data_IF_948345040833
#
_entry.id   IF_948345040833
#
_cell.length_a   1.000
_cell.length_b   1.000
_cell.length_c   1.000
_cell.angle_alpha   90.00
_cell.angle_beta   90.00
_cell.angle_gamma   90.00
#
_symmetry.space_group_name_H-M   'P 1'
#
loop_
_entity.id
_entity.type
_entity.pdbx_description
1 polymer ?
#
# COMPACT_ATOMS: atom_id res chain seq x y z
N UNK A 1 -28.11 12.53 24.57
CA UNK A 1 -26.82 11.67 24.37
C UNK A 1 -26.60 10.07 23.77
N UNK A 2 -25.80 10.50 22.85
CA UNK A 2 -24.93 8.99 22.45
C UNK A 2 -24.07 9.66 21.55
N UNK A 3 -22.53 9.38 21.66
CA UNK A 3 -21.56 10.12 20.80
C UNK A 3 -20.69 8.70 20.39
N UNK A 4 -20.65 8.78 18.96
CA UNK A 4 -19.81 7.80 18.70
C UNK A 4 -19.47 8.71 16.79
N UNK A 5 -18.29 9.20 16.86
CA UNK A 5 -17.05 9.16 16.05
C UNK A 5 -16.98 8.71 14.82
N UNK A 6 -17.28 8.57 13.83
CA UNK A 6 -16.59 7.53 12.84
C UNK A 6 -16.85 7.57 12.01
N UNK A 7 -16.23 8.30 10.62
CA UNK A 7 -16.82 8.38 9.52
C UNK A 7 -16.12 7.34 8.88
N UNK A 8 -17.06 6.53 8.48
CA UNK A 8 -16.59 5.49 7.47
C UNK A 8 -17.18 6.26 6.09
N UNK A 9 -16.17 6.68 5.69
CA UNK A 9 -16.40 7.64 4.15
C UNK A 9 -16.92 7.12 3.08
N UNK A 10 -18.20 7.04 2.36
CA UNK A 10 -18.93 6.78 1.73
C UNK A 10 -18.30 6.90 -0.16
N UNK A 11 -17.14 7.38 0.10
CA UNK A 11 -16.50 8.17 -1.25
C UNK A 11 -15.14 6.95 -1.19
N UNK A 12 -14.58 6.20 -0.49
CA UNK A 12 -13.78 5.07 -0.25
C UNK A 12 -13.87 4.22 -0.99
N UNK A 13 -15.79 3.89 -1.04
CA UNK A 13 -16.62 2.56 -1.74
C UNK A 13 -16.87 2.82 -3.50
N UNK A 14 -16.30 4.33 -3.99
CA UNK A 14 -16.64 4.58 -4.79
C UNK A 14 -15.46 4.74 -5.88
N UNK A 15 -14.51 5.01 -5.01
CA UNK A 15 -13.28 4.88 -6.17
C UNK A 15 -12.19 3.59 -5.98
N UNK A 16 -13.16 2.22 -5.54
CA UNK A 16 -12.99 0.91 -5.20
C UNK A 16 -13.36 0.30 -6.54
N UNK A 17 -14.49 1.58 -7.37
CA UNK A 17 -15.48 1.38 -8.23
C UNK A 17 -14.16 1.61 -9.70
N UNK A 18 -13.18 2.24 -9.53
CA UNK A 18 -12.04 2.64 -10.67
C UNK A 18 -11.55 1.43 -11.16
N UNK A 19 -11.65 -0.29 -11.29
CA UNK A 19 -11.44 -1.50 -11.22
C UNK A 19 -11.18 -1.48 -13.06
N UNK A 20 -10.42 -0.71 -13.75
CA UNK A 20 -9.90 -1.02 -14.83
C UNK A 20 -8.69 -0.76 -14.76
N UNK A 21 -7.18 -2.20 -14.05
CA UNK A 21 -6.62 -2.85 -14.12
C UNK A 21 -5.15 -2.07 -14.94
N UNK A 22 -4.96 -1.15 -14.80
CA UNK A 22 -3.81 -0.77 -14.86
C UNK A 22 -3.88 1.46 -15.00
N UNK A 23 -3.14 1.35 -13.91
CA UNK A 23 -2.91 2.78 -12.94
C UNK A 23 -2.35 3.61 -14.25
N UNK A 24 -2.28 5.06 -14.30
CA UNK A 24 -1.52 6.12 -15.00
C UNK A 24 0.20 5.68 -15.11
N UNK A 25 0.36 5.16 -14.39
CA UNK A 25 2.06 4.28 -14.64
C UNK A 25 2.24 3.25 -14.38
N UNK A 26 1.16 2.49 -14.70
CA UNK A 26 1.41 0.83 -15.19
C UNK A 26 1.12 -0.28 -13.71
N UNK A 27 0.50 0.03 -12.48
CA UNK A 27 0.85 -0.59 -11.50
C UNK A 27 -0.59 -1.48 -11.79
N UNK A 28 -0.46 -3.09 -11.74
CA UNK A 28 -1.82 -3.65 -11.17
C UNK A 28 -2.32 -3.84 -10.09
N UNK A 29 -3.38 -4.87 -10.14
CA UNK A 29 -3.61 -5.35 -9.03
C UNK A 29 -3.24 -5.49 -7.96
N UNK A 30 -2.00 -6.23 -8.00
CA UNK A 30 -1.39 -6.71 -6.78
C UNK A 30 -0.09 -6.07 -6.48
N UNK A 31 -0.01 -4.88 -7.53
CA UNK A 31 0.90 -3.78 -6.76
C UNK A 31 -0.16 -3.12 -5.61
N UNK A 32 -0.98 -2.71 -6.58
CA UNK A 32 -1.91 -1.80 -5.16
C UNK A 32 -2.24 -2.57 -4.23
N UNK A 33 -2.62 -4.24 -4.04
CA UNK A 33 -3.16 -4.67 -2.80
C UNK A 33 -2.07 -4.53 -2.17
N UNK A 34 -0.51 -4.94 -2.58
CA UNK A 34 0.41 -4.81 -1.82
C UNK A 34 0.83 -3.25 -1.30
N UNK A 35 0.51 -2.50 -1.90
CA UNK A 35 1.34 -0.89 -1.28
C UNK A 35 -0.15 -0.54 -0.46
N UNK A 36 -1.14 -1.33 -0.55
CA UNK A 36 -2.66 -0.81 0.42
C UNK A 36 -2.60 -1.36 1.68
N UNK A 37 -2.03 -2.87 1.33
CA UNK A 37 -1.91 -3.79 2.66
C UNK A 37 -0.47 -3.09 3.82
N UNK A 38 0.59 -2.78 2.71
CA UNK A 38 1.72 -2.23 3.77
C UNK A 38 1.06 -0.73 4.52
N UNK A 39 0.65 0.06 3.59
CA UNK A 39 -0.01 1.39 4.44
C UNK A 39 -1.34 0.99 5.65
N UNK A 40 -2.05 0.37 4.97
CA UNK A 40 -3.51 -0.04 5.74
C UNK A 40 -3.34 -0.29 7.23
N UNK A 41 -2.57 -2.08 6.81
CA UNK A 41 -2.65 -3.18 7.98
C UNK A 41 -1.25 -2.81 8.21
N UNK A 42 -0.34 -2.42 8.23
CA UNK A 42 0.84 -2.25 8.68
C UNK A 42 1.52 -0.11 9.11
N UNK A 43 0.59 0.23 8.69
CA UNK A 43 0.97 1.74 9.14
C UNK A 43 1.78 2.42 8.22
N UNK A 44 2.56 2.01 7.25
CA UNK A 44 3.61 2.18 6.09
C UNK A 44 5.09 1.72 6.17
N UNK A 45 4.74 0.19 7.37
CA UNK A 45 5.99 -0.53 7.56
C UNK A 45 6.74 -0.02 9.06
N UNK A 46 7.85 -0.28 9.30
CA UNK A 46 8.94 -1.76 8.38
C UNK A 46 7.91 -2.66 8.90
N UNK A 47 8.12 -3.72 7.69
CA UNK A 47 7.67 -4.81 7.70
C UNK A 47 8.53 -6.13 6.42
N UNK A 48 8.62 -7.56 7.23
CA UNK A 48 9.28 -8.29 6.42
C UNK A 48 8.69 -8.57 4.76
N UNK A 49 9.21 -8.96 3.97
CA UNK A 49 8.37 -9.04 3.10
C UNK A 49 7.37 -10.96 3.23
N UNK A 50 8.37 -11.97 3.26
CA UNK A 50 7.27 -12.77 3.59
C UNK A 50 6.07 -12.56 4.75
N UNK A 51 5.94 -11.10 5.90
CA UNK A 51 4.67 -11.18 6.45
C UNK A 51 3.52 -10.33 5.16
N UNK A 52 4.30 -9.79 4.10
CA UNK A 52 4.00 -8.66 3.16
C UNK A 52 2.87 -9.87 2.54
N UNK A 53 3.80 -11.02 2.01
CA UNK A 53 3.49 -11.97 0.85
C UNK A 53 2.04 -12.93 1.45
N UNK A 54 2.20 -13.37 2.73
CA UNK A 54 1.49 -13.77 3.63
C UNK A 54 0.23 -12.83 3.71
N UNK A 55 -0.03 -11.92 3.59
CA UNK A 55 -1.30 -10.97 3.64
C UNK A 55 -1.51 -10.38 2.44
N UNK A 56 -1.49 -10.58 1.25
CA UNK A 56 -1.54 -10.50 -0.10
C UNK A 56 -1.75 -11.52 -0.77
N UNK A 57 -1.17 -13.16 0.22
CA UNK A 57 -1.44 -14.22 -0.85
C UNK A 57 -0.54 -14.34 -1.82
N UNK A 58 0.50 -14.27 -1.61
CA UNK A 58 1.18 -14.47 -2.91
C UNK A 58 2.56 -15.63 -1.81
N UNK A 59 3.38 -16.07 -3.01
CA UNK A 59 4.90 -16.73 -2.92
C UNK A 59 5.83 -15.12 -2.58
N UNK A 60 6.37 -15.56 -1.67
CA UNK A 60 7.61 -14.44 -0.90
C UNK A 60 8.14 -14.08 -2.51
N UNK A 61 8.95 -15.08 -2.95
CA UNK A 61 9.38 -15.38 -4.09
C UNK A 61 9.19 -14.12 -5.18
N UNK A 62 7.74 -14.38 -5.77
CA UNK A 62 7.07 -13.59 -7.00
C UNK A 62 7.00 -12.31 -6.74
N UNK A 63 6.60 -11.98 -4.93
CA UNK A 63 6.93 -10.21 -4.90
C UNK A 63 8.53 -9.66 -4.66
N UNK A 64 9.43 -10.57 -4.44
CA UNK A 64 10.80 -10.20 -4.46
C UNK A 64 11.37 -10.09 -6.02
N UNK A 65 10.97 -11.31 -6.80
CA UNK A 65 12.08 -11.07 -8.28
C UNK A 65 10.78 -10.61 -9.35
N UNK A 66 9.46 -9.77 -9.22
CA UNK A 66 8.71 -9.57 -9.84
C UNK A 66 7.79 -8.18 -9.26
N UNK A 67 7.75 -8.29 -8.33
CA UNK A 67 6.92 -6.96 -7.90
C UNK A 67 7.99 -5.62 -7.29
N UNK A 68 8.51 -6.21 -6.32
CA UNK A 68 9.97 -4.99 -5.67
C UNK A 68 10.60 -4.74 -6.62
N UNK A 69 11.18 -4.57 -7.62
CA UNK A 69 12.08 -4.34 -8.42
C UNK A 69 11.72 -2.83 -8.91
N UNK A 70 10.25 -2.97 -9.33
CA UNK A 70 9.96 -1.96 -9.87
C UNK A 70 9.33 -0.92 -8.86
N UNK A 71 8.03 -1.09 -7.94
CA UNK A 71 7.93 -0.30 -6.66
C UNK A 71 8.84 0.00 -6.11
N UNK A 72 10.79 -0.39 -5.90
CA UNK A 72 11.51 0.03 -5.42
C UNK A 72 12.17 1.09 -6.62
N UNK A 73 11.76 0.63 -8.09
CA UNK A 73 12.32 1.86 -8.82
C UNK A 73 11.39 3.12 -9.36
N UNK A 74 10.16 2.90 -8.80
CA UNK A 74 9.85 4.24 -9.04
C UNK A 74 9.12 4.89 -7.74
N UNK A 75 10.16 4.01 -6.25
CA UNK A 75 9.91 5.12 -5.44
C UNK A 75 8.62 5.10 -4.19
N UNK A 76 7.83 3.65 -4.50
CA UNK A 76 7.16 3.46 -3.80
C UNK A 76 7.16 2.92 -2.29
N UNK A 77 8.36 2.06 -2.25
CA UNK A 77 8.58 1.24 -1.15
C UNK A 77 10.34 2.01 -1.44
N UNK A 78 10.40 1.35 -0.03
CA UNK A 78 12.02 1.35 0.25
C UNK A 78 12.55 0.50 1.07
N UNK A 79 13.73 -0.34 0.45
CA UNK A 79 13.34 -1.58 1.45
C UNK A 79 15.03 -1.39 2.67
N UNK A 80 14.77 -1.62 3.93
CA UNK A 80 15.22 -1.49 5.07
C UNK A 80 15.75 -2.79 5.98
N UNK A 81 16.62 -2.90 6.41
CA UNK A 81 17.54 -4.03 7.34
C UNK A 81 16.22 -4.84 8.13
N UNK A 82 15.13 -3.61 8.61
CA UNK A 82 14.20 -4.16 9.43
C UNK A 82 12.53 -4.77 8.59
N UNK A 83 12.58 -4.08 7.05
CA UNK A 83 11.78 -4.67 6.28
C UNK A 83 11.55 -3.65 5.33
N UNK A 84 10.67 -3.65 4.40
CA UNK A 84 9.98 -2.85 3.50
C UNK A 84 8.71 -1.38 3.74
N UNK A 85 9.32 -0.29 3.90
CA UNK A 85 8.34 0.95 4.00
C UNK A 85 7.88 1.57 3.18
N UNK A 86 6.44 2.03 3.18
CA UNK A 86 5.59 2.77 2.47
C UNK A 86 6.64 3.86 2.20
N UNK A 87 7.01 4.56 0.90
CA UNK A 87 7.04 5.99 0.68
C UNK A 87 6.17 6.72 0.93
N UNK A 88 6.21 8.57 0.78
CA UNK A 88 4.91 9.35 1.37
C UNK A 88 4.32 9.71 -0.78
N UNK A 89 5.44 9.02 -1.59
CA UNK A 89 4.69 8.72 -2.80
C UNK A 89 3.52 7.47 -3.31
N UNK A 90 3.78 6.49 -2.30
CA UNK A 90 3.10 5.50 -2.16
C UNK A 90 1.96 5.83 -1.62
N UNK A 91 1.32 6.66 -0.59
CA UNK A 91 0.68 7.34 0.37
C UNK A 91 -0.34 8.15 -1.15
N UNK A 92 0.11 9.79 -1.82
CA UNK A 92 -0.01 10.36 -2.61
C UNK A 92 -0.51 9.35 -3.78
N UNK A 93 -0.58 8.39 -4.07
CA UNK A 93 -0.69 7.99 -4.98
C UNK A 93 -2.01 6.58 -4.70
N UNK A 94 -2.39 6.23 -3.85
CA UNK A 94 -3.38 5.93 -3.17
C UNK A 94 -4.44 6.61 -2.64
N UNK A 95 -4.51 8.17 -2.63
CA UNK A 95 -4.89 8.84 -1.74
C UNK A 95 -5.05 9.01 -0.32
N UNK A 96 -4.14 8.05 0.36
CA UNK A 96 -4.08 7.96 1.44
C UNK A 96 -3.77 9.26 2.48
N UNK A 97 -3.96 9.67 3.55
CA UNK A 97 -3.46 10.63 4.41
C UNK A 97 -1.87 9.89 5.09
N UNK A 98 -0.93 10.41 5.23
CA UNK A 98 0.56 9.61 5.45
C UNK A 98 -0.08 10.42 7.26
N UNK A 99 -0.62 9.38 8.19
CA UNK A 99 -0.87 9.02 9.10
C UNK A 99 0.47 10.10 10.93
N UNK A 100 2.01 10.17 9.66
CA UNK A 100 2.90 9.61 10.36
C UNK A 100 4.12 11.14 10.29
N UNK A 101 3.45 12.30 9.06
CA UNK A 101 4.47 13.45 9.31
C UNK A 101 3.61 14.63 9.76
N UNK A 102 3.48 15.13 11.25
CA UNK A 102 3.34 16.15 11.63
C UNK A 102 4.65 17.08 11.85
N UNK A 103 4.85 17.34 11.04
CA UNK A 103 6.01 18.38 11.01
C UNK A 103 5.96 19.59 10.91
#
# INVERSE_FOLDING_TARGET
MVKAHGRIDKDIAMEALQMLQVDEIGLDSLDHKLLSTLIEKFGGGPVGLGTLAISVGEETITLEDVYEPYLLQVGFIQRTPRGRIATSRAYQHLGLAEEGKLF
#
